data_IF_030271460979
#
_entry.id   IF_030271460979
#
_cell.length_a   1.000
_cell.length_b   1.000
_cell.length_c   1.000
_cell.angle_alpha   90.00
_cell.angle_beta   90.00
_cell.angle_gamma   90.00
#
_symmetry.space_group_name_H-M   'P 1'
#
loop_
_entity.id
_entity.type
_entity.pdbx_description
1 polymer ?
#
# COMPACT_ATOMS: atom_id res chain seq x y z
N UNK A 1 8.17 1.37 -20.97
CA UNK A 1 8.19 1.38 -19.51
C UNK A 1 6.96 0.59 -18.94
N UNK A 2 7.06 -0.26 -18.14
CA UNK A 2 5.73 -1.02 -17.46
C UNK A 2 5.92 0.03 -16.02
N UNK A 3 4.15 0.14 -15.66
CA UNK A 3 3.75 1.27 -14.92
C UNK A 3 4.03 0.44 -13.66
N UNK A 4 4.74 1.23 -12.12
CA UNK A 4 4.96 1.01 -11.35
C UNK A 4 3.79 0.40 -10.45
N UNK A 5 2.42 0.99 -10.84
CA UNK A 5 1.14 0.35 -10.98
C UNK A 5 0.84 -1.00 -10.83
N UNK A 6 1.27 -1.48 -12.43
CA UNK A 6 1.13 -3.04 -12.47
C UNK A 6 1.60 -4.00 -12.25
N UNK A 7 3.18 -3.30 -12.15
CA UNK A 7 3.88 -4.36 -11.39
C UNK A 7 3.69 -4.26 -9.81
N UNK A 8 2.64 -3.53 -9.52
CA UNK A 8 2.74 -3.83 -7.92
C UNK A 8 1.27 -4.67 -7.54
N UNK A 9 0.75 -4.61 -8.24
CA UNK A 9 -0.47 -5.13 -8.55
C UNK A 9 -0.40 -6.61 -9.03
N UNK A 10 0.46 -7.21 -9.26
CA UNK A 10 1.19 -8.27 -9.92
C UNK A 10 1.47 -8.91 -8.91
N UNK A 11 2.23 -8.28 -7.76
CA UNK A 11 3.42 -8.80 -6.82
C UNK A 11 1.87 -8.57 -5.41
N UNK A 12 0.87 -8.38 -5.15
CA UNK A 12 -0.12 -8.06 -4.16
C UNK A 12 -1.31 -9.16 -3.70
N UNK A 13 -1.32 -10.09 -4.97
CA UNK A 13 -1.46 -11.40 -4.49
C UNK A 13 -1.04 -12.83 -3.90
N UNK A 14 0.42 -12.65 -4.54
CA UNK A 14 1.62 -13.38 -4.11
C UNK A 14 1.93 -12.99 -2.11
N UNK A 15 1.37 -11.96 -2.08
CA UNK A 15 1.72 -11.60 -0.31
C UNK A 15 1.25 -12.51 0.79
N UNK A 16 0.32 -13.50 0.61
CA UNK A 16 -0.12 -13.77 1.13
C UNK A 16 -1.79 -13.28 2.18
N UNK A 17 -1.94 -11.96 1.89
CA UNK A 17 -2.46 -10.99 3.09
C UNK A 17 -4.28 -11.88 3.14
N UNK A 18 -4.51 -12.06 4.25
CA UNK A 18 -5.34 -12.36 4.94
C UNK A 18 -6.72 -11.46 4.83
N UNK A 19 -7.79 -11.50 4.61
CA UNK A 19 -9.18 -10.36 4.05
C UNK A 19 -8.73 -9.97 5.75
N UNK A 20 -9.19 -8.38 5.71
CA UNK A 20 -9.48 -7.32 4.33
C UNK A 20 -8.13 -6.99 4.25
N UNK A 21 -6.68 -7.31 4.35
CA UNK A 21 -5.75 -6.59 3.86
C UNK A 21 -5.16 -6.11 2.35
N UNK A 22 -5.54 -7.75 1.71
CA UNK A 22 -5.34 -7.45 0.10
C UNK A 22 -6.36 -6.98 -0.81
N UNK A 23 -7.77 -6.46 -0.13
CA UNK A 23 -8.36 -5.68 -0.95
C UNK A 23 -8.22 -4.11 -0.36
N UNK A 24 -7.49 -3.77 0.67
CA UNK A 24 -7.44 -2.41 1.04
C UNK A 24 -6.13 -1.66 0.33
N UNK A 25 -4.67 -2.98 -0.18
CA UNK A 25 -4.16 -2.41 -0.96
C UNK A 25 -4.31 -2.09 -2.26
N UNK A 26 -5.65 -3.29 -2.99
CA UNK A 26 -6.06 -2.48 -4.43
C UNK A 26 -6.86 -1.83 -4.36
N UNK A 27 -7.39 -1.33 -3.45
CA UNK A 27 -8.06 -0.32 -3.30
C UNK A 27 -7.30 0.74 -3.61
N UNK A 28 -6.38 1.03 -2.47
CA UNK A 28 -4.79 2.08 -2.22
C UNK A 28 -4.96 2.37 -4.02
N UNK A 29 -4.09 1.18 -4.11
CA UNK A 29 -3.77 1.24 -5.99
C UNK A 29 -4.42 2.03 -6.71
N UNK A 30 -5.62 1.42 -6.49
CA UNK A 30 -7.02 1.63 -7.76
C UNK A 30 -7.50 3.04 -7.75
N UNK A 31 -7.44 3.64 -6.45
CA UNK A 31 -8.01 4.77 -5.60
C UNK A 31 -7.55 5.63 -5.97
N UNK A 32 -6.41 6.14 -5.82
CA UNK A 32 -5.11 6.73 -6.15
C UNK A 32 -5.57 7.60 -7.02
N UNK A 33 -5.03 8.81 -6.88
CA UNK A 33 -5.44 9.98 -8.36
C UNK A 33 -4.20 9.71 -8.74
N UNK A 34 -3.23 9.65 -8.28
CA UNK A 34 -1.70 9.21 -9.29
C UNK A 34 -1.57 7.71 -9.03
N UNK A 35 -2.13 6.57 -9.95
CA UNK A 35 -1.72 5.07 -8.67
C UNK A 35 -0.18 4.58 -9.59
N UNK A 36 0.02 5.23 -10.17
CA UNK A 36 1.92 4.90 -10.48
C UNK A 36 2.85 5.78 -9.44
N UNK A 37 2.20 6.84 -9.05
CA UNK A 37 3.17 7.80 -8.10
C UNK A 37 2.54 6.41 -6.62
N UNK A 38 2.08 6.06 -6.37
CA UNK A 38 1.20 5.81 -5.18
C UNK A 38 1.86 3.99 -4.73
N UNK A 39 2.00 3.30 -6.28
CA UNK A 39 2.80 2.02 -6.05
C UNK A 39 4.10 2.10 -5.84
N UNK A 40 4.63 3.35 -6.37
CA UNK A 40 5.94 3.48 -6.30
C UNK A 40 6.47 3.94 -4.74
N UNK A 41 5.84 4.73 -4.65
CA UNK A 41 5.62 4.97 -2.78
C UNK A 41 5.74 3.46 -2.33
N UNK A 42 4.78 2.83 -2.69
CA UNK A 42 4.96 1.27 -1.72
C UNK A 42 5.82 0.53 -2.27
N UNK A 43 6.54 0.66 -3.34
CA UNK A 43 7.53 -0.26 -3.55
C UNK A 43 8.70 0.12 -3.14
N UNK A 44 9.06 1.31 -3.05
CA UNK A 44 10.47 1.80 -2.32
C UNK A 44 10.13 1.73 -0.96
N UNK A 45 9.48 2.34 -0.58
CA UNK A 45 9.41 2.50 1.10
C UNK A 45 9.09 1.14 2.04
N UNK A 46 8.58 0.30 1.64
CA UNK A 46 7.98 -0.94 2.08
C UNK A 46 8.70 -2.36 1.07
N UNK A 47 9.93 -1.94 0.43
CA UNK A 47 11.04 -2.91 -0.25
C UNK A 47 11.44 -3.73 1.09
N UNK A 48 11.44 -5.19 1.03
CA UNK A 48 12.19 -5.78 1.76
C UNK A 48 13.16 -6.66 0.68
N UNK A 49 14.34 -6.39 1.03
CA UNK A 49 15.21 -7.11 0.08
C UNK A 49 15.63 -6.77 -1.30
N UNK A 50 14.86 -5.60 -1.90
CA UNK A 50 14.71 -5.06 -3.30
C UNK A 50 13.60 -5.97 -4.28
N UNK A 51 13.01 -7.15 -3.55
CA UNK A 51 12.26 -7.76 -4.77
C UNK A 51 10.78 -7.83 -4.10
N UNK A 52 10.71 -8.02 -2.78
CA UNK A 52 9.40 -8.32 -2.04
C UNK A 52 9.19 -6.89 -1.73
N UNK A 53 7.68 -6.85 -0.62
CA UNK A 53 7.10 -5.81 -0.18
C UNK A 53 6.51 -6.20 0.88
N UNK A 54 6.66 -5.41 2.43
CA UNK A 54 6.34 -5.67 3.53
C UNK A 54 4.97 -4.82 3.94
N UNK A 55 3.87 -5.54 2.52
CA UNK A 55 2.78 -5.13 3.07
C UNK A 55 1.48 -4.90 4.39
N UNK A 56 2.26 -6.01 5.24
CA UNK A 56 1.85 -6.19 6.18
C UNK A 56 2.33 -4.59 7.43
N UNK A 57 3.62 -4.09 7.22
CA UNK A 57 4.14 -3.30 7.48
C UNK A 57 3.12 -1.90 6.64
N UNK A 58 3.27 -2.00 5.45
CA UNK A 58 2.15 -1.30 5.11
C UNK A 58 0.97 -0.57 6.27
N UNK A 59 -0.12 -1.50 5.71
CA UNK A 59 -1.50 -1.86 6.75
C UNK A 59 -1.29 -1.58 8.08
N UNK A 60 -0.31 -1.64 8.50
CA UNK A 60 -0.44 -1.08 10.06
C UNK A 60 0.01 0.13 9.95
N UNK A 61 0.72 0.93 9.18
CA UNK A 61 1.19 2.51 9.04
C UNK A 61 0.57 2.96 8.52
N UNK A 62 -0.94 2.76 7.96
CA UNK A 62 -1.89 3.31 7.34
C UNK A 62 -2.76 3.28 8.71
N UNK A 63 -3.03 1.99 9.17
CA UNK A 63 -4.27 1.98 10.85
C UNK A 63 -3.58 3.39 11.50
N UNK A 64 -2.41 2.72 11.67
CA UNK A 64 -1.72 4.09 13.11
C UNK A 64 -1.79 5.42 12.36
N UNK A 65 -1.68 5.84 11.43
CA UNK A 65 -2.07 7.11 10.55
C UNK A 65 -3.35 7.71 10.77
N UNK A 66 -4.66 6.77 10.40
CA UNK A 66 -5.75 6.96 10.51
C UNK A 66 -6.42 6.90 11.99
N UNK A 67 -5.56 5.95 12.82
CA UNK A 67 -5.79 6.45 14.10
C UNK A 67 -5.74 7.97 14.58
N UNK A 68 -4.28 8.48 14.41
CA UNK A 68 -4.09 9.49 14.66
C UNK A 68 -5.05 10.73 13.78
N UNK A 69 -5.51 10.75 12.43
CA UNK A 69 -6.22 11.63 12.24
C UNK A 69 -8.08 11.83 13.00
N UNK A 70 -7.92 10.44 13.10
CA UNK A 70 -9.17 10.43 14.05
C UNK A 70 -9.36 10.92 15.54
N UNK A 71 -8.16 10.63 15.79
CA UNK A 71 -8.21 11.36 17.97
C UNK A 71 -7.53 13.06 17.40
N UNK A 72 -7.48 13.56 16.46
CA UNK A 72 -6.79 15.10 15.91
C UNK A 72 -8.02 16.13 16.08
N UNK A 73 -8.35 17.02 17.38
CA UNK A 73 -9.47 17.67 17.02
C UNK A 73 -9.68 18.70 16.36
N UNK A 74 -10.53 18.74 15.51
CA UNK A 74 -10.68 20.54 14.59
C UNK A 74 -9.92 21.40 15.19
N UNK A 75 -8.82 22.45 14.76
CA UNK A 75 -8.44 23.24 14.68
C UNK A 75 -9.19 24.29 14.78
#
# INVERSE_FOLDING_TARGET
MESDKSRALEIVPNAELVHPGLPLVEAFLNDAVDGDQAARYLLETYAIDGVDVDFARFLKDWNDLVRLCRFSPPN
#
